data_IF_941269536195
#
_entry.id   IF_941269536195
#
_cell.length_a   1.000
_cell.length_b   1.000
_cell.length_c   1.000
_cell.angle_alpha   90.00
_cell.angle_beta   90.00
_cell.angle_gamma   90.00
#
_symmetry.space_group_name_H-M   'P 1'
#
loop_
_entity.id
_entity.type
_entity.pdbx_description
1 polymer ?
#
# COMPACT_ATOMS: atom_id res chain seq x y z
N UNK A 1 -30.35 -12.03 61.36
CA UNK A 1 -30.33 -13.20 60.32
C UNK A 1 -28.98 -12.66 60.05
N UNK A 2 -27.73 -13.72 60.44
CA UNK A 2 -26.01 -13.73 60.23
C UNK A 2 -25.66 -14.69 59.39
N UNK A 3 -25.29 -15.64 58.80
CA UNK A 3 -24.70 -16.15 57.90
C UNK A 3 -23.14 -16.31 58.18
N UNK A 4 -23.00 -17.59 58.37
CA UNK A 4 -21.29 -17.58 57.92
C UNK A 4 -20.30 -18.52 57.25
N UNK A 5 -19.05 -17.99 56.96
CA UNK A 5 -18.55 -18.37 55.79
C UNK A 5 -17.58 -20.11 55.98
N UNK A 6 -17.61 -20.52 55.10
CA UNK A 6 -16.81 -21.71 55.00
C UNK A 6 -15.97 -22.10 53.51
N UNK A 7 -14.53 -21.90 53.32
CA UNK A 7 -13.67 -22.67 52.86
C UNK A 7 -13.82 -22.98 51.67
N UNK A 8 -12.54 -22.89 50.40
CA UNK A 8 -12.29 -23.35 49.21
C UNK A 8 -11.52 -23.97 48.88
N UNK A 9 -11.67 -25.44 48.78
CA UNK A 9 -10.52 -26.75 48.78
C UNK A 9 -10.06 -26.30 47.76
N UNK A 10 -8.65 -25.80 47.36
CA UNK A 10 -7.60 -25.85 45.91
C UNK A 10 -7.45 -27.98 46.00
N UNK A 11 -7.70 -28.59 44.41
CA UNK A 11 -7.12 -29.49 44.10
C UNK A 11 -6.12 -29.51 43.07
N UNK A 12 -4.66 -29.66 43.59
CA UNK A 12 -3.42 -29.55 42.46
C UNK A 12 -3.95 -31.08 41.54
N UNK A 13 -3.50 -31.01 40.31
CA UNK A 13 -3.26 -31.67 39.29
C UNK A 13 -2.08 -31.87 38.61
N UNK A 14 -1.15 -32.35 38.63
CA UNK A 14 -0.03 -32.80 38.06
C UNK A 14 -0.05 -32.59 36.58
N UNK A 15 0.83 -32.46 35.55
CA UNK A 15 0.76 -32.48 34.31
C UNK A 15 1.71 -34.01 34.03
N UNK A 16 0.81 -34.73 33.09
CA UNK A 16 1.35 -35.77 32.87
C UNK A 16 2.81 -36.22 31.68
N UNK A 17 3.89 -36.64 31.45
CA UNK A 17 4.71 -36.36 30.62
C UNK A 17 4.85 -36.99 28.96
N UNK A 18 5.50 -36.08 28.21
CA UNK A 18 5.44 -36.08 26.51
C UNK A 18 6.32 -36.94 26.08
N UNK A 19 5.77 -37.91 24.72
CA UNK A 19 7.11 -39.23 24.37
C UNK A 19 7.76 -38.03 23.46
N UNK A 20 8.88 -38.97 23.46
CA UNK A 20 10.36 -38.62 22.37
C UNK A 20 10.17 -39.15 21.26
N UNK A 21 11.31 -38.26 20.20
CA UNK A 21 11.38 -38.28 19.19
C UNK A 21 11.76 -39.57 18.20
N UNK A 22 11.77 -40.21 16.96
CA UNK A 22 12.24 -40.42 16.32
C UNK A 22 12.69 -40.10 15.15
N UNK A 23 13.65 -40.14 14.54
CA UNK A 23 13.96 -39.34 12.87
C UNK A 23 14.08 -40.35 12.03
N UNK A 24 13.72 -40.27 10.66
CA UNK A 24 13.99 -40.97 9.56
C UNK A 24 14.87 -40.67 8.56
N UNK A 25 15.79 -41.48 8.46
CA UNK A 25 16.56 -41.12 7.37
C UNK A 25 16.76 -40.93 5.75
N UNK A 26 17.68 -40.50 4.83
CA UNK A 26 17.48 -40.22 3.70
C UNK A 26 17.02 -40.85 2.82
N UNK A 27 16.79 -40.36 1.45
CA UNK A 27 16.74 -40.95 0.09
C UNK A 27 16.55 -40.14 -1.19
N UNK A 28 17.49 -39.70 -1.84
CA UNK A 28 17.45 -38.70 -3.26
C UNK A 28 16.36 -39.30 -3.96
N UNK A 29 16.61 -38.91 -5.21
CA UNK A 29 15.80 -39.53 -6.61
C UNK A 29 17.13 -39.34 -7.58
N UNK A 30 16.84 -40.82 -8.48
CA UNK A 30 17.52 -41.23 -9.60
C UNK A 30 16.67 -40.32 -10.79
N UNK A 31 17.06 -39.88 -12.14
CA UNK A 31 16.42 -39.42 -13.25
C UNK A 31 15.31 -40.72 -13.98
N UNK A 32 14.37 -40.35 -13.95
CA UNK A 32 13.38 -41.19 -15.64
C UNK A 32 13.44 -40.06 -16.13
N UNK A 33 13.72 -40.73 -17.78
CA UNK A 33 13.74 -39.64 -19.07
C UNK A 33 12.29 -40.35 -19.54
N UNK A 34 11.73 -39.24 -19.75
CA UNK A 34 10.45 -39.32 -20.95
C UNK A 34 10.21 -38.36 -21.90
N UNK A 35 10.20 -38.59 -22.89
CA UNK A 35 10.41 -37.71 -24.21
C UNK A 35 8.82 -37.69 -24.31
N UNK A 36 8.31 -36.29 -24.52
CA UNK A 36 6.85 -36.76 -25.25
C UNK A 36 6.30 -35.21 -25.49
N UNK A 37 6.14 -34.80 -26.83
CA UNK A 37 6.17 -34.18 -27.64
C UNK A 37 4.42 -33.68 -27.97
N UNK A 38 4.32 -32.45 -27.72
CA UNK A 38 3.41 -31.19 -28.33
C UNK A 38 2.08 -31.52 -27.91
N UNK A 39 1.49 -30.26 -26.92
CA UNK A 39 0.18 -29.29 -27.54
C UNK A 39 0.42 -28.18 -26.97
N UNK A 40 0.96 -27.13 -27.74
CA UNK A 40 0.43 -25.63 -27.21
C UNK A 40 -1.14 -25.26 -26.85
N UNK A 41 -1.91 -24.68 -25.90
CA UNK A 41 -2.90 -24.04 -25.99
C UNK A 41 -3.55 -23.47 -24.73
N UNK A 42 -3.61 -22.07 -24.30
CA UNK A 42 -4.34 -21.90 -23.02
C UNK A 42 -3.49 -20.89 -21.89
N UNK A 43 -2.79 -20.04 -21.92
CA UNK A 43 -2.68 -18.76 -21.25
C UNK A 43 -3.14 -18.33 -21.80
N UNK A 44 -4.40 -18.13 -20.79
CA UNK A 44 -5.71 -16.70 -20.43
C UNK A 44 -4.79 -15.25 -20.15
N UNK A 45 -3.66 -14.67 -20.70
CA UNK A 45 -3.04 -13.56 -20.21
C UNK A 45 -4.19 -12.69 -20.68
N UNK A 46 -4.90 -12.18 -19.31
CA UNK A 46 -5.69 -11.13 -19.46
C UNK A 46 -4.68 -9.71 -19.88
N UNK A 47 -4.56 -9.66 -21.25
CA UNK A 47 -4.10 -9.08 -22.13
C UNK A 47 -4.46 -7.30 -21.72
N UNK A 48 -4.20 -6.44 -20.61
CA UNK A 48 -4.66 -5.18 -21.03
C UNK A 48 -3.96 -4.35 -22.35
N UNK A 49 -4.39 -4.38 -23.13
CA UNK A 49 -3.84 -3.78 -24.56
C UNK A 49 -3.90 -2.29 -24.50
N UNK A 50 -3.13 -2.36 -23.55
CA UNK A 50 -2.21 -0.40 -23.53
C UNK A 50 -0.73 -0.32 -23.07
N UNK A 51 0.09 0.13 -23.81
CA UNK A 51 1.58 0.42 -23.80
C UNK A 51 1.26 1.29 -22.69
N UNK A 52 1.84 0.74 -21.05
CA UNK A 52 1.68 1.68 -20.33
C UNK A 52 2.20 3.13 -20.60
N UNK A 53 2.05 4.19 -20.53
CA UNK A 53 3.10 4.77 -21.37
C UNK A 53 4.88 5.62 -20.46
N UNK A 54 5.09 5.76 -21.14
CA UNK A 54 6.63 5.14 -20.18
C UNK A 54 6.30 6.35 -18.58
N UNK A 55 6.28 5.77 -17.95
CA UNK A 55 6.56 6.97 -16.46
C UNK A 55 7.92 7.85 -16.14
N UNK A 56 7.95 9.10 -16.57
CA UNK A 56 9.07 9.82 -16.41
C UNK A 56 8.78 10.70 -15.10
N UNK A 57 9.94 10.87 -14.21
CA UNK A 57 10.10 12.28 -13.21
C UNK A 57 11.47 12.50 -13.17
N UNK A 58 11.60 13.98 -12.64
CA UNK A 58 12.84 14.54 -13.11
C UNK A 58 12.77 15.06 -11.53
N UNK A 59 13.87 15.06 -11.04
CA UNK A 59 14.22 15.70 -9.62
C UNK A 59 15.34 16.49 -9.75
N UNK A 60 14.93 17.22 -8.99
CA UNK A 60 16.36 18.17 -8.26
C UNK A 60 16.83 18.00 -6.93
N UNK A 61 18.26 18.83 -6.22
CA UNK A 61 18.40 18.78 -5.22
C UNK A 61 18.16 20.39 -4.70
N UNK A 62 17.61 21.08 -5.33
CA UNK A 62 17.43 22.36 -5.20
C UNK A 62 15.61 22.66 -5.30
N UNK A 63 15.16 23.84 -4.88
CA UNK A 63 13.80 23.84 -5.04
C UNK A 63 13.94 24.72 -6.18
N UNK A 64 12.61 25.27 -7.01
CA UNK A 64 12.25 25.78 -8.23
C UNK A 64 13.30 25.05 -9.52
N UNK A 65 13.53 24.09 -9.41
CA UNK A 65 13.98 23.00 -11.06
C UNK A 65 15.50 23.22 -10.69
N UNK A 66 16.14 23.94 -9.76
CA UNK A 66 17.46 24.55 -10.38
C UNK A 66 18.63 23.57 -9.23
N UNK A 67 19.65 23.27 -9.59
CA UNK A 67 21.41 22.18 -8.86
C UNK A 67 21.17 21.30 -9.94
N UNK A 68 21.31 20.00 -8.98
CA UNK A 68 21.78 18.91 -9.45
C UNK A 68 20.09 18.66 -10.25
N UNK A 69 20.43 17.83 -11.59
CA UNK A 69 19.41 17.10 -12.23
C UNK A 69 19.44 15.82 -12.25
N UNK A 70 18.46 14.64 -11.89
CA UNK A 70 18.20 13.34 -12.39
C UNK A 70 17.19 13.17 -12.47
N UNK A 71 17.06 12.37 -13.97
CA UNK A 71 15.25 11.59 -14.10
C UNK A 71 15.51 10.15 -13.76
N UNK A 72 13.98 9.90 -13.58
CA UNK A 72 13.96 8.16 -13.54
C UNK A 72 13.08 7.97 -14.43
N UNK A 73 12.95 6.51 -14.80
CA UNK A 73 11.78 5.83 -15.48
C UNK A 73 11.62 4.69 -15.24
N UNK A 74 12.38 4.56 -13.79
CA UNK A 74 12.02 3.14 -13.18
C UNK A 74 11.91 3.62 -11.96
N UNK A 75 11.85 2.61 -10.83
CA UNK A 75 11.74 2.40 -9.74
C UNK A 75 12.51 2.86 -9.01
N UNK A 76 13.10 3.93 -7.41
CA UNK A 76 14.57 4.16 -7.23
C UNK A 76 14.20 3.63 -5.66
N UNK A 77 14.74 2.81 -5.34
CA UNK A 77 14.92 2.51 -3.83
C UNK A 77 15.66 3.51 -3.20
N UNK A 78 16.79 3.67 -3.39
CA UNK A 78 17.42 5.00 -2.77
C UNK A 78 17.82 6.38 -3.69
N UNK A 79 17.33 7.58 -3.39
CA UNK A 79 17.96 8.80 -3.97
C UNK A 79 19.64 8.69 -3.84
N UNK A 80 19.98 8.54 -2.42
CA UNK A 80 21.58 8.60 -1.84
C UNK A 80 22.30 7.54 -2.93
N UNK A 81 22.18 6.61 -3.54
CA UNK A 81 22.69 6.00 -4.69
C UNK A 81 23.06 6.92 -5.67
N UNK A 82 21.69 7.53 -6.00
CA UNK A 82 22.17 8.50 -7.13
C UNK A 82 22.85 10.09 -6.98
N UNK A 83 23.30 10.00 -5.84
CA UNK A 83 24.07 10.88 -4.82
C UNK A 83 23.02 12.06 -4.84
N UNK A 84 21.81 12.01 -4.75
CA UNK A 84 21.34 12.71 -3.83
C UNK A 84 20.82 12.93 -2.79
N UNK A 85 21.13 13.53 -1.56
CA UNK A 85 21.15 13.96 -0.38
C UNK A 85 19.54 14.23 0.15
N UNK A 86 19.26 14.92 -0.76
CA UNK A 86 17.79 15.59 -0.38
C UNK A 86 16.94 15.69 -2.04
N UNK A 87 15.59 15.46 -2.05
CA UNK A 87 14.81 16.29 -3.41
C UNK A 87 14.09 16.83 -2.80
N UNK A 88 14.42 18.14 -3.49
CA UNK A 88 13.48 19.41 -3.09
C UNK A 88 12.53 20.10 -3.91
N UNK A 89 12.74 19.52 -5.61
CA UNK A 89 11.81 19.93 -6.37
C UNK A 89 11.97 19.16 -7.60
N UNK A 90 10.64 18.60 -7.99
CA UNK A 90 10.45 17.86 -9.58
C UNK A 90 9.69 18.05 -9.98
N UNK A 91 9.20 17.49 -11.35
CA UNK A 91 8.60 17.31 -11.91
C UNK A 91 7.79 16.23 -12.62
N UNK A 92 6.84 15.56 -12.52
CA UNK A 92 6.21 14.47 -12.92
C UNK A 92 6.25 14.62 -14.57
N UNK A 93 6.97 13.67 -15.84
CA UNK A 93 6.11 14.33 -16.77
C UNK A 93 5.28 13.41 -17.19
N UNK A 94 5.39 12.31 -16.99
CA UNK A 94 4.49 11.11 -17.24
C UNK A 94 3.88 9.71 -16.76
N UNK A 95 3.17 9.30 -16.15
CA UNK A 95 2.61 8.54 -15.33
C UNK A 95 2.08 8.91 -14.00
N UNK A 96 1.86 8.50 -13.10
CA UNK A 96 1.57 8.72 -11.52
C UNK A 96 3.08 8.31 -11.13
N UNK A 97 3.68 8.87 -9.66
CA UNK A 97 4.48 7.86 -9.22
C UNK A 97 3.73 7.73 -7.62
N UNK A 98 4.87 7.15 -7.05
CA UNK A 98 4.02 7.57 -5.18
C UNK A 98 6.05 7.66 -4.68
N UNK A 99 5.99 8.52 -3.87
CA UNK A 99 7.08 9.28 -3.71
C UNK A 99 6.97 8.70 -2.04
N UNK A 100 8.04 8.45 -1.14
CA UNK A 100 8.56 7.84 0.07
C UNK A 100 9.54 8.49 0.57
N UNK A 101 9.12 8.67 2.08
CA UNK A 101 9.97 9.32 2.80
C UNK A 101 11.00 8.64 3.20
N UNK A 102 11.68 7.92 3.56
CA UNK A 102 12.32 6.44 3.46
C UNK A 102 12.91 5.62 2.26
N UNK A 103 14.27 5.01 2.43
CA UNK A 103 14.67 4.35 1.53
C UNK A 103 14.10 3.37 1.60
N UNK A 104 14.26 2.26 0.84
CA UNK A 104 13.19 1.24 0.02
C UNK A 104 11.43 1.15 0.45
N UNK A 105 11.16 2.35 0.06
CA UNK A 105 9.81 2.23 -0.38
C UNK A 105 8.59 2.65 1.11
N UNK A 106 9.94 2.91 2.24
CA UNK A 106 9.49 3.10 3.55
C UNK A 106 8.47 4.19 4.09
N UNK A 107 7.97 4.38 5.01
CA UNK A 107 7.80 5.75 6.00
C UNK A 107 6.19 6.40 4.78
N UNK A 108 6.62 7.93 5.35
CA UNK A 108 5.46 8.32 4.31
C UNK A 108 5.02 8.26 3.27
N UNK A 109 4.15 8.25 2.58
CA UNK A 109 3.66 7.94 0.84
C UNK A 109 3.24 9.39 0.10
N UNK A 110 3.61 9.99 -0.77
CA UNK A 110 3.17 10.99 -1.57
C UNK A 110 3.00 10.82 -2.57
N UNK A 111 1.82 10.95 -3.03
CA UNK A 111 0.64 11.02 -4.31
C UNK A 111 1.46 11.66 -5.43
N UNK A 112 2.36 11.47 -6.94
CA UNK A 112 2.81 12.45 -7.31
C UNK A 112 2.21 12.52 -8.88
N UNK A 113 1.65 13.08 -8.94
CA UNK A 113 0.80 13.22 -10.76
C UNK A 113 1.49 14.15 -11.45
N UNK A 114 1.16 14.12 -13.05
CA UNK A 114 1.62 14.79 -13.60
C UNK A 114 1.00 16.13 -13.70
N UNK A 115 2.91 17.01 -13.27
CA UNK A 115 2.44 18.28 -12.51
C UNK A 115 4.01 18.64 -12.42
N UNK A 116 4.06 19.93 -11.79
CA UNK A 116 5.06 20.56 -11.35
C UNK A 116 5.06 20.65 -9.60
N UNK A 117 6.37 20.27 -9.33
CA UNK A 117 6.95 20.78 -7.44
C UNK A 117 7.90 21.78 -7.29
N UNK A 118 7.53 23.03 -7.21
CA UNK A 118 8.73 23.51 -7.13
C UNK A 118 9.34 23.45 -5.39
N UNK A 119 8.72 23.32 -4.79
CA UNK A 119 8.96 23.27 -3.06
C UNK A 119 8.43 22.18 -2.39
N UNK A 120 8.93 21.13 -1.27
CA UNK A 120 7.92 20.34 -0.50
C UNK A 120 6.67 20.81 -0.24
N UNK A 121 6.16 22.01 0.05
CA UNK A 121 4.74 22.16 0.38
C UNK A 121 4.17 21.92 -1.04
N UNK A 122 4.23 21.98 -2.15
CA UNK A 122 3.76 21.54 -3.01
C UNK A 122 3.42 19.79 -3.49
N UNK A 123 3.83 19.70 -2.76
CA UNK A 123 3.75 17.52 -2.77
C UNK A 123 2.67 17.38 -1.90
N UNK A 124 3.22 18.21 -0.47
CA UNK A 124 2.41 18.10 1.13
C UNK A 124 1.22 18.31 1.09
N UNK A 125 -0.12 17.52 1.08
CA UNK A 125 -1.64 17.92 1.47
C UNK A 125 -1.85 18.40 2.17
N UNK A 126 -0.80 17.92 3.62
CA UNK A 126 -0.69 17.88 4.76
C UNK A 126 0.38 18.74 5.40
N UNK A 127 -0.38 19.74 6.21
CA UNK A 127 0.31 20.82 6.75
C UNK A 127 0.36 20.52 8.35
N UNK A 128 0.08 19.20 8.57
CA UNK A 128 0.19 18.85 9.95
C UNK A 128 1.27 18.06 10.25
N UNK A 129 1.85 17.45 9.32
CA UNK A 129 3.15 17.10 9.41
C UNK A 129 4.16 17.72 7.69
N UNK A 130 4.62 18.14 8.33
CA UNK A 130 5.38 18.81 7.19
C UNK A 130 7.07 17.99 7.48
N UNK A 131 6.49 16.74 6.85
CA UNK A 131 8.33 16.09 6.03
C UNK A 131 8.72 16.65 4.70
N UNK A 132 10.34 17.23 4.73
CA UNK A 132 10.70 17.76 3.48
C UNK A 132 11.05 16.70 2.93
N UNK A 133 11.46 15.05 3.72
CA UNK A 133 12.03 14.45 3.05
C UNK A 133 11.55 13.25 2.22
N UNK A 134 11.90 12.79 0.68
CA UNK A 134 11.73 12.18 0.19
C UNK A 134 12.92 11.38 -0.35
N UNK A 135 13.23 10.02 -0.29
CA UNK A 135 14.47 9.13 -0.49
C UNK A 135 13.96 7.61 -1.47
N UNK A 136 12.78 7.50 -1.21
CA UNK A 136 12.29 6.74 -2.63
C UNK A 136 11.29 6.80 -3.73
N UNK A 137 11.51 6.43 -4.79
CA UNK A 137 10.34 7.02 -5.40
C UNK A 137 9.80 5.20 -6.27
N UNK A 138 8.45 4.88 -6.76
CA UNK A 138 8.19 3.73 -7.72
C UNK A 138 7.23 4.53 -8.46
N UNK A 139 6.90 4.33 -9.48
CA UNK A 139 5.76 4.59 -10.56
C UNK A 139 4.13 3.66 -10.34
N UNK A 140 3.62 4.38 -10.59
CA UNK A 140 1.83 3.54 -10.12
C UNK A 140 1.49 3.16 -11.46
N UNK A 141 1.39 1.54 -11.32
CA UNK A 141 1.32 0.67 -12.86
C UNK A 141 -0.28 0.57 -12.92
N UNK A 142 -1.38 1.03 -12.39
CA UNK A 142 -2.66 1.06 -12.35
C UNK A 142 -2.98 1.48 -12.90
N UNK A 143 -2.76 2.56 -12.99
CA UNK A 143 -3.74 3.91 -13.25
C UNK A 143 -4.55 4.14 -14.63
N UNK A 144 -5.78 5.27 -14.47
CA UNK A 144 -6.07 5.56 -15.96
C UNK A 144 -7.04 4.10 -16.50
N UNK A 145 -7.43 3.22 -15.47
CA UNK A 145 -8.68 2.16 -15.24
C UNK A 145 -9.75 2.71 -15.64
N UNK A 146 -10.52 2.60 -16.61
CA UNK A 146 -11.97 3.26 -16.77
C UNK A 146 -12.94 2.41 -15.59
N UNK A 147 -12.40 1.40 -15.48
CA UNK A 147 -13.57 0.85 -14.53
C UNK A 147 -13.05 0.75 -12.79
N UNK A 148 -12.04 1.69 -12.78
CA UNK A 148 -11.54 1.82 -11.05
C UNK A 148 -12.47 1.60 -10.19
N UNK A 149 -12.42 0.64 -9.42
CA UNK A 149 -13.41 -0.13 -8.42
C UNK A 149 -12.51 -0.36 -7.37
N UNK A 150 -13.03 0.24 -5.72
CA UNK A 150 -12.52 -0.17 -4.84
C UNK A 150 -14.50 -0.76 -3.78
N UNK A 151 -13.77 -1.88 -2.72
CA UNK A 151 -14.65 -1.84 -1.88
C UNK A 151 -13.97 -1.47 -0.56
N UNK A 152 -14.95 -0.74 0.17
CA UNK A 152 -14.33 -0.31 1.94
C UNK A 152 -15.29 -1.06 2.69
N UNK A 153 -14.66 -1.81 3.68
CA UNK A 153 -15.43 -2.48 4.69
C UNK A 153 -15.32 -2.00 6.56
N UNK A 154 -15.96 -2.17 7.10
CA UNK A 154 -15.77 -1.14 8.62
C UNK A 154 -14.90 -1.67 9.36
N UNK A 155 -14.74 -3.03 9.52
CA UNK A 155 -13.95 -3.80 10.22
C UNK A 155 -12.36 -4.78 9.04
N UNK A 156 -11.33 -5.00 9.87
CA UNK A 156 -10.44 -5.74 9.35
C UNK A 156 -11.15 -7.24 8.48
N UNK A 157 -10.70 -7.88 7.77
CA UNK A 157 -10.89 -9.10 7.04
C UNK A 157 -11.85 -9.25 6.26
N UNK A 158 -12.26 -7.64 5.67
CA UNK A 158 -13.47 -7.65 4.86
C UNK A 158 -14.78 -7.85 5.47
N UNK A 159 -14.85 -7.19 7.09
CA UNK A 159 -15.92 -7.59 7.99
C UNK A 159 -17.14 -6.38 7.99
N UNK A 160 -18.16 -6.93 8.95
CA UNK A 160 -18.67 -5.27 8.98
C UNK A 160 -19.88 -4.58 7.64
N UNK A 161 -20.25 -3.33 7.70
CA UNK A 161 -20.90 -2.99 6.46
C UNK A 161 -19.99 -2.42 5.64
N UNK A 162 -20.48 -2.38 4.28
CA UNK A 162 -19.37 -2.91 3.38
C UNK A 162 -20.30 -1.31 2.61
N UNK A 163 -18.83 -0.78 1.36
CA UNK A 163 -19.11 0.29 0.96
C UNK A 163 -18.39 0.49 -0.52
N UNK A 164 -19.20 -0.17 -1.98
CA UNK A 164 -18.41 0.30 -3.13
C UNK A 164 -18.53 1.51 -3.37
N UNK A 165 -17.16 1.90 -3.93
CA UNK A 165 -16.70 3.28 -4.34
C UNK A 165 -16.40 3.10 -5.87
N UNK A 166 -16.79 3.80 -6.81
CA UNK A 166 -16.34 3.85 -8.59
C UNK A 166 -15.68 5.29 -7.90
N UNK A 167 -15.93 6.51 -7.29
CA UNK A 167 -15.78 7.70 -7.17
C UNK A 167 -15.23 8.20 -6.35
N UNK A 168 -14.50 9.87 -6.64
CA UNK A 168 -13.44 10.17 -5.82
C UNK A 168 -14.46 10.92 -4.81
N UNK A 169 -14.14 10.78 -3.61
CA UNK A 169 -14.96 11.17 -2.35
C UNK A 169 -13.88 11.92 -1.38
N UNK A 170 -14.54 13.45 -1.34
CA UNK A 170 -13.41 13.98 -0.47
C UNK A 170 -14.46 13.85 1.00
N UNK A 171 -15.33 13.33 1.87
CA UNK A 171 -15.90 12.68 2.77
C UNK A 171 -16.47 11.49 2.55
N UNK A 172 -16.13 10.91 2.97
CA UNK A 172 -16.72 9.49 3.37
C UNK A 172 -17.82 9.19 4.10
N UNK A 173 -18.13 10.60 4.94
CA UNK A 173 -19.66 11.02 6.06
C UNK A 173 -20.52 11.38 4.86
N UNK A 174 -20.30 11.84 4.41
CA UNK A 174 -21.30 12.80 3.46
C UNK A 174 -21.51 11.55 2.47
N UNK A 175 -20.94 10.44 2.08
CA UNK A 175 -21.81 9.33 1.56
C UNK A 175 -22.59 8.35 2.96
N UNK A 176 -22.76 8.92 3.71
CA UNK A 176 -23.09 8.40 4.95
C UNK A 176 -22.65 7.21 5.72
N UNK A 177 -21.00 7.30 5.38
CA UNK A 177 -20.65 5.96 6.30
C UNK A 177 -20.37 6.64 7.62
N UNK A 178 -20.74 5.51 8.21
CA UNK A 178 -20.94 5.83 9.81
C UNK A 178 -19.14 5.78 10.49
N UNK A 179 -18.19 6.69 10.75
CA UNK A 179 -17.72 7.32 11.78
C UNK A 179 -16.22 7.48 11.12
N UNK A 180 -15.60 7.24 11.42
CA UNK A 180 -14.09 7.99 10.79
C UNK A 180 -13.17 6.43 10.21
N UNK A 181 -13.41 5.39 10.55
CA UNK A 181 -12.51 4.35 10.18
C UNK A 181 -13.05 3.76 8.98
N UNK A 182 -11.81 3.23 8.16
CA UNK A 182 -11.80 1.72 7.37
C UNK A 182 -10.62 0.93 7.82
N UNK A 183 -11.43 -0.78 8.26
CA UNK A 183 -10.99 -1.48 8.57
C UNK A 183 -10.37 -2.48 7.30
N UNK A 184 -10.93 -2.04 6.73
CA UNK A 184 -10.18 -3.28 5.19
C UNK A 184 -10.54 -2.49 3.98
N UNK A 185 -9.77 -2.80 2.78
CA UNK A 185 -9.81 -2.46 1.32
C UNK A 185 -10.02 -3.72 0.28
N UNK A 186 -10.62 -3.55 -0.59
CA UNK A 186 -10.68 -4.39 -1.78
C UNK A 186 -10.43 -3.85 -3.29
N UNK A 187 -9.21 -3.10 -4.20
CA UNK A 187 -9.38 -2.50 -4.55
C UNK A 187 -9.32 -3.81 -5.72
N UNK A 188 -10.97 -3.90 -6.63
CA UNK A 188 -10.77 -4.61 -7.71
C UNK A 188 -10.28 -4.15 -9.19
N UNK A 189 -10.04 -2.93 -9.46
CA UNK A 189 -9.62 -1.73 -9.85
C UNK A 189 -8.81 -0.66 -9.98
N UNK A 190 -7.76 -0.52 -10.42
CA UNK A 190 -6.96 0.95 -10.56
C UNK A 190 -6.22 1.32 -9.44
N UNK A 191 -5.73 2.56 -9.01
CA UNK A 191 -4.61 2.84 -8.00
C UNK A 191 -5.69 3.98 -7.25
N UNK A 192 -5.32 4.12 -5.79
CA UNK A 192 -6.65 4.92 -5.10
C UNK A 192 -5.19 5.29 -4.10
N UNK A 193 -5.72 6.73 -3.82
CA UNK A 193 -5.17 7.62 -2.35
C UNK A 193 -5.93 7.19 -1.47
N UNK A 194 -5.95 6.63 -0.03
CA UNK A 194 -6.99 7.34 0.88
C UNK A 194 -6.39 8.19 1.88
N UNK A 195 -7.21 9.19 2.40
CA UNK A 195 -6.28 9.83 3.10
C UNK A 195 -7.38 10.25 4.74
N UNK A 196 -6.09 10.42 5.49
CA UNK A 196 -6.88 10.38 7.21
C UNK A 196 -7.86 11.58 7.55
N UNK A 197 -7.98 12.62 6.57
CA UNK A 197 -9.15 13.37 6.77
C UNK A 197 -9.76 13.80 5.77
N UNK A 198 -11.08 14.49 5.66
CA UNK A 198 -11.98 15.07 4.42
C UNK A 198 -11.08 15.99 3.40
N UNK A 199 -11.37 16.16 2.28
CA UNK A 199 -10.43 17.42 1.46
C UNK A 199 -9.06 16.59 1.08
N UNK A 200 -9.01 15.08 1.14
CA UNK A 200 -7.78 14.46 0.62
C UNK A 200 -6.39 15.27 1.45
N UNK A 201 -6.77 15.60 3.00
CA UNK A 201 -5.80 15.79 3.84
C UNK A 201 -5.24 14.50 4.73
N UNK A 202 -4.04 14.81 5.30
CA UNK A 202 -3.55 14.10 6.71
C UNK A 202 -2.61 13.55 5.40
N UNK A 203 -2.05 11.81 6.42
CA UNK A 203 -1.79 10.98 5.77
C UNK A 203 -2.18 10.21 4.79
N UNK A 204 -1.21 9.79 3.95
CA UNK A 204 -2.11 9.20 2.17
C UNK A 204 -1.53 7.77 2.82
N UNK A 205 -2.44 6.76 2.26
CA UNK A 205 -2.10 5.37 2.00
C UNK A 205 -2.36 5.30 0.35
N UNK A 206 -1.10 4.63 -0.47
CA UNK A 206 -1.58 4.15 -1.83
C UNK A 206 -2.02 2.91 -1.93
N UNK A 207 -3.32 2.29 -2.54
CA UNK A 207 -3.87 1.26 -2.61
C UNK A 207 -3.99 0.68 -4.07
N UNK A 208 -3.35 -0.24 -4.83
CA UNK A 208 -2.98 -0.83 -5.80
C UNK A 208 -4.18 -2.16 -5.99
N UNK A 209 -4.72 -2.01 -7.36
CA UNK A 209 -5.10 -3.87 -7.46
C UNK A 209 -4.11 -4.86 -7.72
N UNK A 210 -2.88 -4.41 -8.18
CA UNK A 210 -1.69 -5.27 -8.53
C UNK A 210 -0.90 -5.70 -7.32
N UNK A 211 -1.18 -4.97 -6.16
CA UNK A 211 -0.28 -5.37 -4.94
C UNK A 211 -1.53 -5.77 -4.03
N UNK A 212 -0.76 -7.00 -3.66
CA UNK A 212 -1.55 -7.93 -2.48
C UNK A 212 -2.67 -8.28 -2.79
N UNK A 213 -2.77 -8.53 -4.73
CA UNK A 213 -4.11 -8.44 -5.61
C UNK A 213 -5.18 -8.30 -5.39
N UNK A 214 -5.18 -6.90 -4.82
CA UNK A 214 -6.21 -5.74 -4.71
C UNK A 214 -6.45 -5.88 -3.15
N UNK A 215 -6.39 -6.45 -1.98
CA UNK A 215 -6.84 -7.59 -1.03
C UNK A 215 -5.56 -6.58 0.43
N UNK A 216 -6.40 -5.78 1.09
CA UNK A 216 -6.11 -4.93 1.98
C UNK A 216 -6.59 -5.42 3.13
N UNK A 217 -6.30 -6.77 3.99
CA UNK A 217 -7.26 -6.91 4.77
C UNK A 217 -7.55 -6.23 6.51
N UNK A 218 -5.84 -5.36 6.88
CA UNK A 218 -5.65 -4.86 7.81
C UNK A 218 -5.01 -3.08 7.74
N UNK A 219 -5.66 -2.64 8.40
CA UNK A 219 -4.93 -0.91 8.37
C UNK A 219 -3.03 -1.43 7.96
N UNK A 220 -2.35 -2.12 9.00
CA UNK A 220 -1.03 -2.09 8.52
C UNK A 220 -0.49 -2.41 6.71
N UNK A 221 -1.40 -3.39 6.39
CA UNK A 221 -1.02 -3.72 5.18
C UNK A 221 -1.14 -2.31 4.11
N UNK A 222 -1.60 -0.84 4.38
CA UNK A 222 -1.63 0.20 3.81
C UNK A 222 -0.48 0.56 3.40
N UNK A 223 0.48 0.78 4.20
CA UNK A 223 1.72 1.17 4.53
C UNK A 223 2.52 0.98 6.21
N UNK A 224 3.89 1.16 6.13
CA UNK A 224 4.56 1.20 7.69
C UNK A 224 3.94 2.30 8.53
N UNK A 225 3.56 3.04 7.57
CA UNK A 225 3.26 4.13 8.69
C UNK A 225 1.57 4.66 8.79
N UNK A 226 0.94 3.75 8.88
CA UNK A 226 -0.36 3.37 9.31
C UNK A 226 -0.38 2.74 10.19
N UNK A 227 -0.79 4.03 11.25
CA UNK A 227 -0.75 3.83 12.98
C UNK A 227 -2.56 3.84 13.24
N UNK A 228 -3.36 4.27 12.62
CA UNK A 228 -4.37 3.95 12.83
C UNK A 228 -5.39 3.46 11.73
N UNK A 229 -6.60 2.85 11.39
CA UNK A 229 -7.90 2.76 10.82
C UNK A 229 -8.06 4.02 9.95
N UNK A 230 -7.93 5.29 10.32
CA UNK A 230 -8.74 6.53 9.89
C UNK A 230 -8.44 6.90 8.50
N UNK A 231 -9.67 6.79 7.76
CA UNK A 231 -9.84 7.19 6.68
C UNK A 231 -11.04 7.79 6.37
N UNK A 232 -11.17 9.18 6.14
CA UNK A 232 -12.35 10.29 5.66
C UNK A 232 -12.38 10.72 4.13
N UNK A 233 -11.32 10.35 3.15
CA UNK A 233 -11.20 10.73 1.94
C UNK A 233 -10.77 9.50 0.79
N UNK A 234 -11.15 9.60 -0.18
CA UNK A 234 -10.33 8.87 -1.11
C UNK A 234 -10.56 8.88 -2.58
N UNK A 235 -9.76 8.92 -2.91
CA UNK A 235 -10.00 9.73 -5.01
C UNK A 235 -8.77 8.52 -5.45
N UNK A 236 -9.25 8.27 -7.17
CA UNK A 236 -8.25 7.98 -7.81
C UNK A 236 -7.04 8.53 -7.98
N UNK A 237 -6.04 7.94 -8.38
CA UNK A 237 -4.99 7.97 -8.81
C UNK A 237 -5.19 7.99 -10.37
N UNK A 238 -4.67 9.44 -11.39
CA UNK A 238 -4.47 9.87 -12.70
C UNK A 238 -3.07 9.75 -13.38
#
# INVERSE_FOLDING_TARGET
LAAPLLSRGLVSRRPSPLPANKSPTSAGPRPGVFCGSVSEEGNMTLRCTKPAGHWKIVMWDQEGFQGRRQELAAQCPGVLELGFEAVRSLKVLSGAWVGFEHPGFQGQQYVLERGEYPCWGARSGNKAYPSERLASFRPVATTGTRDSRRTISEQENFLGRKGELSDDHPSLQALGWDGKEVGSFRVQAGAWVCCQFPGYRGFQYVLECDHHSGDYKRFREWGPHAQTPQVQSVRRIQ
#
